data_IF_991964365302
#
_entry.id   IF_991964365302
#
_cell.length_a   1.000
_cell.length_b   1.000
_cell.length_c   1.000
_cell.angle_alpha   90.00
_cell.angle_beta   90.00
_cell.angle_gamma   90.00
#
_symmetry.space_group_name_H-M   'P 1'
#
loop_
_entity.id
_entity.type
_entity.pdbx_description
1 polymer ?
#
# COMPACT_ATOMS: atom_id res chain seq x y z
N UNK A 1 -14.61 41.99 -28.06
CA UNK A 1 -14.54 43.26 -27.34
C UNK A 1 -14.38 43.43 -25.74
N UNK A 2 -12.80 43.53 -25.73
CA UNK A 2 -12.61 43.89 -24.54
C UNK A 2 -12.66 45.10 -24.34
N UNK A 3 -13.94 45.13 -23.11
CA UNK A 3 -14.02 46.25 -21.96
C UNK A 3 -12.73 47.09 -21.64
N UNK A 4 -12.11 48.25 -21.66
CA UNK A 4 -11.26 49.01 -21.30
C UNK A 4 -11.07 49.01 -19.94
N UNK A 5 -10.10 48.07 -19.30
CA UNK A 5 -9.70 48.40 -17.95
C UNK A 5 -9.73 49.36 -17.55
N UNK A 6 -10.31 50.29 -16.66
CA UNK A 6 -10.68 51.46 -15.95
C UNK A 6 -9.23 51.45 -15.01
N UNK A 7 -8.39 52.58 -15.35
CA UNK A 7 -7.32 52.51 -14.28
C UNK A 7 -8.09 53.38 -13.01
N UNK A 8 -8.61 54.07 -13.02
CA UNK A 8 -9.67 54.89 -11.98
C UNK A 8 -10.15 54.03 -11.04
N UNK A 9 -10.49 53.04 -11.08
CA UNK A 9 -11.23 51.44 -10.25
C UNK A 9 -10.53 50.56 -9.92
N UNK A 10 -10.62 50.03 -8.56
CA UNK A 10 -9.93 49.05 -8.14
C UNK A 10 -10.83 47.74 -8.41
N UNK A 11 -10.13 47.11 -9.36
CA UNK A 11 -10.10 45.89 -10.06
C UNK A 11 -10.77 44.31 -8.46
N UNK A 12 -11.90 44.36 -8.66
CA UNK A 12 -12.48 43.29 -7.51
C UNK A 12 -12.40 41.56 -8.14
N UNK A 13 -12.18 40.60 -7.34
CA UNK A 13 -11.92 39.80 -7.90
C UNK A 13 -13.38 38.61 -7.94
N UNK A 14 -14.32 39.08 -7.17
CA UNK A 14 -15.83 38.86 -7.41
C UNK A 14 -16.62 40.07 -7.35
N UNK A 15 -17.96 40.13 -7.28
CA UNK A 15 -18.92 41.08 -7.29
C UNK A 15 -20.21 40.21 -6.71
N UNK A 16 -20.39 38.71 -6.75
CA UNK A 16 -21.37 38.30 -6.11
C UNK A 16 -20.92 36.97 -5.30
N UNK A 17 -21.68 36.61 -3.74
CA UNK A 17 -21.46 35.73 -3.15
C UNK A 17 -21.44 34.51 -3.45
N UNK A 18 -21.65 34.07 -4.62
CA UNK A 18 -21.19 32.45 -5.55
C UNK A 18 -20.31 32.56 -6.00
N UNK A 19 -19.39 34.22 -6.47
CA UNK A 19 -18.12 33.96 -7.28
C UNK A 19 -16.98 33.93 -6.31
N UNK A 20 -17.61 34.59 -4.97
CA UNK A 20 -16.58 34.27 -3.51
C UNK A 20 -16.06 33.48 -3.15
N UNK A 21 -17.35 32.13 -2.78
CA UNK A 21 -17.07 30.69 -2.17
C UNK A 21 -16.39 30.22 -3.80
N UNK A 22 -17.05 30.19 -4.76
CA UNK A 22 -15.70 29.57 -5.68
C UNK A 22 -14.55 29.72 -5.63
N UNK A 23 -14.01 30.80 -5.41
CA UNK A 23 -12.73 31.55 -5.62
C UNK A 23 -12.09 31.42 -4.27
N UNK A 24 -13.09 31.07 -3.05
CA UNK A 24 -12.46 30.20 -1.59
C UNK A 24 -11.82 28.95 -1.70
N UNK A 25 -12.95 28.12 -2.93
CA UNK A 25 -12.93 26.80 -2.98
C UNK A 25 -11.38 26.45 -3.63
N UNK A 26 -11.45 27.36 -4.84
CA UNK A 26 -10.15 27.20 -5.73
C UNK A 26 -8.96 28.03 -4.90
N UNK A 27 -8.92 28.88 -4.24
CA UNK A 27 -7.77 29.05 -3.34
C UNK A 27 -7.23 27.80 -2.38
N UNK A 28 -8.79 27.19 -1.39
CA UNK A 28 -8.10 25.80 -0.81
C UNK A 28 -7.55 25.36 -1.88
N UNK A 29 -7.83 24.57 -3.00
CA UNK A 29 -7.24 23.72 -3.73
C UNK A 29 -6.10 24.37 -4.04
N UNK A 30 -5.20 25.72 -4.17
CA UNK A 30 -4.26 26.04 -5.14
C UNK A 30 -3.28 25.78 -3.38
N UNK A 31 -3.98 26.18 -2.20
CA UNK A 31 -3.11 26.10 -1.11
C UNK A 31 -2.54 24.28 -0.99
N UNK A 32 -3.48 23.51 -0.91
CA UNK A 32 -3.21 22.20 -0.89
C UNK A 32 -2.00 21.70 -1.94
N UNK A 33 -2.42 22.02 -2.71
CA UNK A 33 -1.37 22.10 -4.36
C UNK A 33 0.07 22.03 -3.33
N UNK A 34 -0.03 23.53 -3.08
CA UNK A 34 1.65 24.36 -2.70
C UNK A 34 1.87 23.32 -1.47
N UNK A 35 1.10 23.41 -0.40
CA UNK A 35 1.39 22.59 0.69
C UNK A 35 2.10 20.97 0.27
N UNK A 36 1.32 20.45 -0.57
CA UNK A 36 2.06 19.21 -0.79
C UNK A 36 3.23 19.27 -1.18
N UNK A 37 3.63 20.15 -2.09
CA UNK A 37 4.84 20.63 -2.81
C UNK A 37 6.19 20.46 -1.86
N UNK A 38 5.58 21.30 -1.03
CA UNK A 38 6.77 22.01 0.30
C UNK A 38 6.85 20.69 1.58
N UNK A 39 5.83 19.85 1.60
CA UNK A 39 5.39 18.21 2.40
C UNK A 39 7.00 17.52 1.57
N UNK A 40 6.40 17.41 0.02
CA UNK A 40 7.73 16.57 -1.03
C UNK A 40 8.91 16.89 -0.34
N UNK A 41 9.24 17.99 -1.04
CA UNK A 41 10.25 18.81 -0.66
C UNK A 41 11.46 18.89 0.63
N UNK A 42 10.67 19.12 1.74
CA UNK A 42 10.91 18.65 3.04
C UNK A 42 11.35 17.29 3.73
N UNK A 43 10.51 16.25 2.89
CA UNK A 43 10.79 14.82 2.95
C UNK A 43 12.14 14.43 1.98
N UNK A 44 12.01 14.71 0.78
CA UNK A 44 13.26 14.44 -0.19
C UNK A 44 14.79 14.86 0.50
N UNK A 45 14.48 16.11 1.28
CA UNK A 45 15.59 16.84 2.28
C UNK A 45 16.10 16.45 3.21
N UNK A 46 15.08 15.42 3.43
CA UNK A 46 15.21 14.69 4.89
C UNK A 46 15.20 15.53 6.60
N UNK A 47 14.16 16.46 5.93
CA UNK A 47 13.60 17.54 6.54
C UNK A 47 12.64 16.70 7.82
N UNK A 48 11.81 16.31 7.71
CA UNK A 48 10.87 15.43 8.29
C UNK A 48 10.97 14.00 8.45
N UNK A 49 10.86 13.19 9.39
CA UNK A 49 10.88 11.34 9.37
C UNK A 49 9.68 11.08 8.41
N UNK A 50 9.91 10.07 8.00
CA UNK A 50 8.98 8.63 7.31
C UNK A 50 7.43 9.07 8.43
N UNK A 51 7.90 8.52 9.67
CA UNK A 51 6.54 9.06 10.20
C UNK A 51 5.83 10.06 9.82
N UNK A 52 6.63 11.10 10.25
CA UNK A 52 5.55 12.64 10.32
C UNK A 52 5.23 12.85 8.76
N UNK A 53 5.78 12.33 7.81
CA UNK A 53 5.68 12.69 6.16
C UNK A 53 4.11 12.19 5.76
N UNK A 54 4.19 10.08 6.10
CA UNK A 54 3.24 9.51 5.33
C UNK A 54 1.59 10.00 5.77
N UNK A 55 1.74 10.33 7.32
CA UNK A 55 0.40 10.60 7.61
C UNK A 55 -0.11 11.92 7.36
N UNK A 56 0.81 13.17 6.74
CA UNK A 56 0.50 14.36 6.35
C UNK A 56 0.36 14.08 5.13
N UNK A 57 1.36 13.31 4.08
CA UNK A 57 0.66 13.23 2.93
C UNK A 57 -0.66 12.73 2.19
N UNK A 58 -0.81 11.53 2.77
CA UNK A 58 -1.98 10.79 3.55
C UNK A 58 -3.58 11.89 3.72
N UNK A 59 -3.39 12.56 4.16
CA UNK A 59 -4.49 14.00 4.65
C UNK A 59 -4.15 14.80 3.89
N UNK A 60 -2.94 15.71 2.88
CA UNK A 60 -3.50 16.65 2.24
C UNK A 60 -3.70 15.45 0.68
N UNK A 61 -3.45 14.55 0.52
CA UNK A 61 -3.93 14.28 -0.87
C UNK A 61 -5.56 13.60 -0.70
N UNK A 62 -6.24 13.76 0.34
CA UNK A 62 -7.40 12.93 0.73
C UNK A 62 -8.07 14.17 0.70
N UNK A 63 -7.82 15.52 1.12
CA UNK A 63 -7.90 16.71 0.83
C UNK A 63 -8.33 17.30 -0.45
N UNK A 64 -7.17 16.83 -1.34
CA UNK A 64 -7.10 17.66 -3.09
C UNK A 64 -8.17 16.72 -3.25
N UNK A 65 -8.52 15.57 -3.28
CA UNK A 65 -9.77 14.48 -3.91
C UNK A 65 -10.81 14.96 -3.39
N UNK A 66 -11.21 15.46 -2.13
CA UNK A 66 -12.32 15.98 -1.87
C UNK A 66 -12.64 17.30 -2.69
N UNK A 67 -11.51 18.56 -2.60
CA UNK A 67 -11.82 19.54 -3.24
C UNK A 67 -11.32 19.72 -4.41
N UNK A 68 -11.22 18.70 -5.24
CA UNK A 68 -10.94 18.66 -6.90
C UNK A 68 -12.95 18.17 -7.12
N UNK A 69 -13.36 17.72 -6.27
CA UNK A 69 -14.88 17.02 -6.61
C UNK A 69 -15.50 18.28 -6.32
N UNK A 70 -15.10 19.01 -5.69
CA UNK A 70 -16.06 20.43 -5.12
C UNK A 70 -15.77 21.31 -6.48
N UNK A 71 -14.66 21.68 -7.10
CA UNK A 71 -14.71 22.68 -8.05
C UNK A 71 -14.83 22.04 -9.60
N UNK A 72 -14.78 20.77 -9.72
CA UNK A 72 -15.13 19.47 -10.76
C UNK A 72 -15.58 20.78 -11.97
N UNK A 73 -16.59 21.39 -11.86
CA UNK A 73 -17.25 22.26 -13.27
C UNK A 73 -16.34 23.00 -13.67
N UNK A 74 -15.10 23.66 -12.83
CA UNK A 74 -14.87 25.13 -13.27
C UNK A 74 -12.87 24.20 -13.77
N UNK A 75 -12.77 23.34 -12.98
CA UNK A 75 -11.41 22.25 -13.58
C UNK A 75 -11.46 20.77 -13.79
N UNK A 76 -11.40 20.97 -15.20
CA UNK A 76 -11.14 19.73 -15.31
C UNK A 76 -10.20 18.81 -15.71
N UNK A 77 -8.90 19.01 -15.25
CA UNK A 77 -7.89 18.37 -15.20
C UNK A 77 -6.75 19.57 -13.96
N UNK A 78 -6.08 18.71 -13.34
CA UNK A 78 -5.01 19.42 -12.42
C UNK A 78 -4.04 20.34 -13.43
N UNK A 79 -3.76 19.55 -14.24
CA UNK A 79 -2.21 20.02 -15.35
C UNK A 79 -3.12 21.27 -15.84
N UNK A 80 -4.04 21.78 -16.49
CA UNK A 80 -4.91 23.00 -16.64
C UNK A 80 -4.80 23.78 -15.60
N UNK A 81 -5.46 23.63 -14.61
CA UNK A 81 -5.83 24.51 -13.01
C UNK A 81 -4.10 24.80 -12.62
N UNK A 82 -2.90 23.93 -13.01
CA UNK A 82 -1.99 24.18 -12.60
C UNK A 82 -1.33 25.28 -13.86
N UNK A 83 -1.70 25.70 -15.11
CA UNK A 83 -1.03 26.16 -16.11
C UNK A 83 -1.95 27.25 -15.36
N UNK A 84 -3.14 27.04 -16.03
CA UNK A 84 -3.80 28.42 -15.50
C UNK A 84 -3.60 29.42 -14.44
N UNK A 85 -3.13 29.01 -13.13
CA UNK A 85 -2.24 29.71 -12.47
C UNK A 85 -1.28 29.33 -12.21
N UNK A 86 -0.50 29.22 -13.34
CA UNK A 86 1.29 29.85 -13.06
C UNK A 86 1.95 28.84 -12.36
N UNK A 87 1.29 27.78 -11.69
CA UNK A 87 1.92 26.49 -10.68
C UNK A 87 3.41 25.60 -11.15
N UNK A 88 4.13 26.31 -10.20
CA UNK A 88 5.45 25.59 -10.64
C UNK A 88 5.77 24.43 -9.12
N UNK A 89 4.95 23.40 -9.10
CA UNK A 89 5.31 22.31 -8.40
C UNK A 89 4.75 21.17 -8.74
N UNK A 90 6.27 20.81 -9.18
CA UNK A 90 5.92 18.90 -9.94
C UNK A 90 6.18 18.04 -8.98
N UNK A 91 6.71 18.24 -7.83
CA UNK A 91 6.39 17.34 -6.88
C UNK A 91 5.18 16.34 -6.12
N UNK A 92 4.30 18.07 -6.14
CA UNK A 92 2.74 17.59 -6.16
C UNK A 92 2.65 17.25 -6.95
N UNK A 93 2.65 17.54 -8.41
CA UNK A 93 1.90 17.25 -9.39
C UNK A 93 1.99 15.52 -9.42
N UNK A 94 3.84 15.22 -9.24
CA UNK A 94 3.91 13.76 -9.40
C UNK A 94 2.94 13.35 -8.08
N UNK A 95 2.84 13.08 -7.19
CA UNK A 95 2.28 12.51 -6.15
C UNK A 95 0.83 12.67 -6.30
N UNK A 96 0.30 13.77 -6.76
CA UNK A 96 -1.03 13.76 -6.67
C UNK A 96 -1.57 12.43 -8.17
N UNK A 97 -0.26 12.54 -8.88
CA UNK A 97 -0.81 11.37 -10.35
C UNK A 97 -0.34 10.09 -9.71
N UNK A 98 0.19 9.75 -8.65
CA UNK A 98 0.77 8.45 -8.53
C UNK A 98 -0.46 8.12 -7.45
N UNK A 99 -0.89 9.15 -6.43
CA UNK A 99 -2.05 8.84 -5.38
C UNK A 99 -1.42 8.50 -3.89
N UNK A 100 -0.50 8.06 -3.74
CA UNK A 100 0.03 7.53 -2.73
C UNK A 100 1.53 8.22 -2.02
N UNK A 101 1.29 8.22 -0.80
CA UNK A 101 2.77 8.85 -0.30
C UNK A 101 4.06 7.83 -1.20
N UNK A 102 5.36 8.73 -0.71
CA UNK A 102 7.07 8.36 -1.37
C UNK A 102 7.16 7.07 -0.68
N UNK A 103 6.73 6.84 0.96
CA UNK A 103 6.64 5.93 1.58
C UNK A 103 6.02 4.26 1.18
N UNK A 104 5.04 4.50 0.22
CA UNK A 104 4.24 3.58 -0.04
C UNK A 104 4.85 3.27 -1.81
N UNK A 105 5.03 4.33 -2.78
CA UNK A 105 5.62 4.07 -3.61
C UNK A 105 7.01 3.58 -3.72
N UNK A 106 7.83 3.80 -3.05
CA UNK A 106 9.16 3.03 -2.63
C UNK A 106 9.48 2.47 -1.73
N UNK A 107 8.01 1.88 -0.74
CA UNK A 107 8.32 0.92 -0.31
C UNK A 107 8.97 -0.33 -0.62
N UNK A 108 10.48 -0.65 -0.05
CA UNK A 108 10.60 -1.87 0.29
C UNK A 108 9.71 -2.18 1.59
N UNK A 109 9.77 -1.32 2.51
CA UNK A 109 9.69 -1.57 4.12
C UNK A 109 8.15 -1.18 3.83
N UNK A 110 7.25 -2.85 4.16
CA UNK A 110 6.55 -3.33 4.93
C UNK A 110 5.71 -2.03 5.87
N UNK A 111 4.04 -1.61 5.28
CA UNK A 111 3.24 -0.80 6.03
C UNK A 111 2.48 -1.73 7.19
N UNK A 112 2.06 -0.68 8.12
CA UNK A 112 1.38 -1.83 9.36
C UNK A 112 0.39 -2.82 9.12
N UNK A 113 -0.04 -2.60 8.24
CA UNK A 113 -0.52 -3.94 7.29
C UNK A 113 0.47 -4.99 6.88
N UNK A 114 1.34 -4.86 6.62
CA UNK A 114 2.68 -5.84 6.60
C UNK A 114 2.77 -6.44 7.95
N UNK A 115 2.81 -5.79 8.95
CA UNK A 115 3.73 -6.09 10.47
C UNK A 115 1.92 -7.14 10.75
N UNK A 116 0.94 -6.65 10.63
CA UNK A 116 -0.12 -8.03 10.64
C UNK A 116 -0.19 -8.87 10.14
N UNK A 117 0.40 -9.09 8.95
CA UNK A 117 0.09 -10.20 7.49
C UNK A 117 1.38 -10.78 8.61
N UNK A 118 2.53 -10.06 8.40
CA UNK A 118 3.65 -11.04 9.12
C UNK A 118 3.41 -11.86 10.58
N UNK A 119 2.78 -11.15 11.20
CA UNK A 119 1.91 -12.08 12.22
C UNK A 119 1.60 -13.08 11.98
N UNK A 120 0.22 -12.89 11.68
CA UNK A 120 -0.79 -13.74 11.00
C UNK A 120 -0.18 -15.29 10.33
N UNK A 121 0.90 -14.70 9.41
CA UNK A 121 1.34 -15.83 8.66
C UNK A 121 1.97 -16.86 9.78
N UNK A 122 3.06 -15.81 10.43
CA UNK A 122 3.42 -16.59 11.21
C UNK A 122 3.01 -17.38 12.66
N UNK A 123 1.72 -16.84 12.89
CA UNK A 123 0.53 -17.47 14.16
C UNK A 123 0.29 -18.55 12.79
N UNK A 124 -0.12 -18.99 11.55
CA UNK A 124 -0.84 -19.69 10.72
C UNK A 124 0.80 -21.30 10.64
N UNK A 125 2.09 -20.80 10.48
CA UNK A 125 2.87 -21.55 10.46
C UNK A 125 3.24 -22.50 11.94
N UNK A 126 3.26 -21.89 13.09
CA UNK A 126 3.16 -22.46 14.52
C UNK A 126 2.20 -23.04 14.68
N UNK A 127 0.55 -22.74 14.54
CA UNK A 127 -0.42 -23.53 14.44
C UNK A 127 -0.46 -24.86 13.67
N UNK A 128 0.48 -24.55 12.37
CA UNK A 128 -0.22 -26.04 11.64
C UNK A 128 1.12 -26.88 11.95
N UNK A 129 2.48 -26.47 12.14
CA UNK A 129 3.14 -27.59 12.58
C UNK A 129 2.86 -27.92 13.81
N UNK A 130 2.05 -27.09 14.67
CA UNK A 130 2.01 -28.07 16.65
C UNK A 130 0.77 -28.87 15.91
N UNK A 131 0.09 -28.74 14.76
CA UNK A 131 -1.02 -29.31 14.37
C UNK A 131 0.06 -30.54 14.33
N UNK A 132 0.41 -30.93 13.34
CA UNK A 132 1.16 -32.39 12.63
C UNK A 132 2.30 -32.65 14.09
N UNK A 133 3.21 -31.83 14.78
CA UNK A 133 3.53 -32.48 16.46
C UNK A 133 2.77 -33.29 17.00
N UNK A 134 1.24 -32.44 17.25
CA UNK A 134 0.32 -33.66 18.14
C UNK A 134 -0.45 -35.01 17.09
N UNK A 135 0.08 -35.00 16.13
CA UNK A 135 -0.14 -36.54 15.32
C UNK A 135 -1.28 -36.08 14.34
N UNK A 136 -1.92 -34.76 14.48
CA UNK A 136 -3.07 -34.69 13.36
C UNK A 136 -2.72 -34.79 12.29
N UNK A 137 -3.19 -35.73 11.82
CA UNK A 137 -2.96 -36.41 10.42
C UNK A 137 -3.94 -36.81 9.01
N UNK A 138 -5.17 -36.56 9.80
CA UNK A 138 -6.10 -35.97 9.07
C UNK A 138 -7.10 -35.06 7.73
N UNK A 139 -7.25 -35.32 6.60
CA UNK A 139 -7.47 -34.09 5.66
C UNK A 139 -8.34 -33.24 6.38
N UNK A 140 -9.30 -33.68 6.84
CA UNK A 140 -10.27 -32.53 7.29
C UNK A 140 -9.57 -31.68 8.42
N UNK A 141 -8.93 -31.99 9.37
CA UNK A 141 -7.82 -31.36 10.20
C UNK A 141 -7.17 -30.34 9.54
N UNK A 142 -6.19 -31.08 8.42
CA UNK A 142 -4.99 -30.42 7.81
C UNK A 142 -5.24 -29.05 7.08
N UNK A 143 -6.32 -29.83 5.84
CA UNK A 143 -6.91 -28.82 5.07
C UNK A 143 -6.89 -27.39 4.87
N UNK A 144 -7.85 -27.09 6.18
CA UNK A 144 -8.23 -26.09 6.22
C UNK A 144 -6.79 -25.21 6.87
N UNK A 145 -6.46 -25.69 8.15
CA UNK A 145 -4.75 -24.77 8.51
C UNK A 145 -4.19 -24.87 7.10
N UNK A 146 -3.60 -25.77 6.36
CA UNK A 146 -2.74 -25.58 5.34
C UNK A 146 -3.06 -24.73 4.57
N UNK A 147 -4.27 -24.71 3.95
CA UNK A 147 -4.98 -23.43 3.11
C UNK A 147 -5.21 -22.06 3.80
N UNK A 148 -5.31 -21.52 4.78
CA UNK A 148 -5.26 -20.66 5.40
C UNK A 148 -3.68 -19.93 5.43
N UNK A 149 -2.57 -20.96 5.91
CA UNK A 149 -1.16 -20.61 5.79
C UNK A 149 -1.21 -20.36 4.51
N UNK A 150 -1.20 -20.95 3.14
CA UNK A 150 -0.66 -21.09 1.68
C UNK A 150 -1.16 -19.43 1.13
N UNK A 151 -2.65 -18.86 2.11
CA UNK A 151 -3.13 -17.85 1.69
C UNK A 151 -2.76 -16.74 2.37
N UNK A 152 -2.05 -16.92 3.84
CA UNK A 152 -0.99 -15.53 4.65
C UNK A 152 0.05 -15.57 3.79
N UNK A 153 0.80 -16.74 2.97
CA UNK A 153 2.22 -16.80 2.36
C UNK A 153 1.88 -16.12 0.95
N UNK A 154 0.79 -15.86 0.56
CA UNK A 154 0.79 -15.69 -1.04
C UNK A 154 0.63 -14.20 -0.83
N UNK A 155 0.27 -13.54 0.45
CA UNK A 155 0.33 -12.31 0.21
C UNK A 155 1.75 -11.36 0.17
N UNK A 156 2.78 -12.16 0.33
CA UNK A 156 4.19 -11.36 0.25
C UNK A 156 4.44 -11.51 -0.88
N UNK A 157 5.14 -9.74 -1.51
CA UNK A 157 5.77 -9.76 -2.74
C UNK A 157 6.84 -10.42 -2.85
N UNK A 158 7.18 -11.59 -3.70
CA UNK A 158 8.02 -12.13 -3.95
C UNK A 158 7.71 -13.75 -3.68
N UNK A 159 7.06 -14.12 -3.27
CA UNK A 159 6.89 -15.44 -2.68
C UNK A 159 6.39 -16.27 -4.01
N UNK A 160 6.17 -15.39 -5.32
CA UNK A 160 6.35 -16.55 -6.18
C UNK A 160 7.30 -17.44 -6.64
N UNK A 161 8.80 -16.86 -6.06
CA UNK A 161 9.68 -17.02 -6.49
C UNK A 161 10.15 -18.21 -5.18
N UNK A 162 9.84 -18.52 -3.80
CA UNK A 162 9.79 -18.80 -3.18
C UNK A 162 9.71 -20.56 -3.34
N UNK A 163 10.56 -21.75 -2.69
CA UNK A 163 10.31 -22.79 -3.37
C UNK A 163 9.56 -23.27 -1.91
N UNK A 164 9.45 -22.69 -1.05
CA UNK A 164 8.60 -22.96 0.09
C UNK A 164 7.17 -23.25 -0.43
N UNK A 165 6.82 -22.11 -0.73
CA UNK A 165 5.40 -21.52 -1.80
C UNK A 165 5.25 -22.84 -2.24
N UNK A 166 5.74 -23.26 -3.04
CA UNK A 166 5.50 -24.41 -4.29
C UNK A 166 5.54 -25.65 -3.53
N UNK A 167 6.08 -26.31 -2.50
CA UNK A 167 5.94 -27.39 -1.77
C UNK A 167 4.71 -27.30 -1.11
N UNK A 168 4.08 -26.17 -0.09
CA UNK A 168 2.88 -25.88 0.46
C UNK A 168 1.55 -26.41 -0.33
N UNK A 169 1.48 -25.20 -1.97
CA UNK A 169 0.84 -25.48 -2.50
C UNK A 169 0.55 -27.39 -3.28
N UNK A 170 1.64 -27.67 -3.59
CA UNK A 170 2.11 -29.54 -4.03
C UNK A 170 1.11 -29.98 -2.73
N UNK A 171 1.46 -29.92 -1.57
CA UNK A 171 0.59 -30.79 -0.27
C UNK A 171 -0.84 -30.37 -0.07
N UNK A 172 -1.10 -29.22 -0.21
CA UNK A 172 -2.66 -28.91 -0.62
C UNK A 172 -3.39 -29.79 -1.82
N UNK A 173 -2.77 -29.26 -2.77
CA UNK A 173 -3.24 -30.29 -4.01
C UNK A 173 -3.38 -31.89 -3.55
N UNK A 174 -2.12 -32.71 -3.22
CA UNK A 174 -2.09 -33.49 -2.65
C UNK A 174 -3.48 -34.43 -1.48
N UNK A 175 -3.57 -33.11 -0.30
CA UNK A 175 -4.81 -32.89 0.83
C UNK A 175 -6.23 -33.07 -0.19
N UNK A 176 -6.29 -32.05 -1.26
CA UNK A 176 -7.17 -32.20 -1.85
C UNK A 176 -7.79 -33.24 -3.00
N UNK A 177 -7.21 -34.07 -3.15
CA UNK A 177 -7.20 -35.57 -3.89
C UNK A 177 -7.82 -36.81 -3.06
N UNK A 178 -7.10 -36.18 -1.33
CA UNK A 178 -7.89 -37.49 -0.18
C UNK A 178 -9.05 -37.20 0.09
N UNK A 179 -9.81 -38.18 0.69
CA UNK A 179 -11.37 -38.28 1.40
C UNK A 179 -10.97 -37.58 2.69
N UNK A 180 -12.12 -36.92 3.58
CA UNK A 180 -12.06 -36.00 4.56
C UNK A 180 -11.72 -36.92 5.69
N UNK A 181 -11.94 -38.12 5.70
CA UNK A 181 -11.22 -38.89 6.70
C UNK A 181 -10.23 -39.65 6.81
N UNK A 182 -9.38 -39.59 5.53
CA UNK A 182 -8.41 -40.10 4.95
C UNK A 182 -6.96 -39.64 6.10
N UNK A 183 -6.19 -40.16 6.40
CA UNK A 183 -5.07 -39.63 6.86
C UNK A 183 -3.41 -40.11 6.11
N UNK A 184 -2.21 -38.78 6.19
CA UNK A 184 -0.92 -39.04 5.65
C UNK A 184 -0.55 -40.07 6.65
N UNK A 185 0.25 -40.52 5.28
CA UNK A 185 1.13 -41.65 6.68
C UNK A 185 2.37 -41.02 7.31
N UNK A 186 2.90 -41.91 8.02
CA UNK A 186 3.68 -41.15 9.04
C UNK A 186 5.25 -40.54 8.50
N UNK A 187 5.53 -41.23 7.08
CA UNK A 187 6.35 -41.02 6.04
C UNK A 187 6.06 -39.17 5.81
N UNK A 188 4.52 -39.49 5.16
CA UNK A 188 4.29 -38.61 4.69
C UNK A 188 4.35 -36.81 5.46
N UNK A 189 3.73 -37.17 6.85
CA UNK A 189 3.79 -36.19 7.86
C UNK A 189 5.00 -35.91 8.49
N UNK A 190 5.74 -36.55 8.22
CA UNK A 190 7.35 -36.15 8.42
C UNK A 190 8.15 -35.48 7.66
N UNK A 191 7.80 -35.75 6.22
CA UNK A 191 8.09 -35.13 4.95
C UNK A 191 7.43 -33.71 5.30
N UNK A 192 5.88 -33.55 5.34
CA UNK A 192 5.74 -32.41 5.51
C UNK A 192 5.99 -31.44 6.52
N UNK A 193 6.29 -32.06 7.47
CA UNK A 193 6.78 -30.96 8.26
C UNK A 193 8.26 -30.40 8.00
N UNK A 194 9.31 -31.45 7.60
CA UNK A 194 9.94 -30.21 6.63
C UNK A 194 9.99 -29.40 5.73
N UNK A 195 8.91 -30.04 5.23
CA UNK A 195 9.15 -28.90 3.69
C UNK A 195 8.43 -27.53 4.40
N UNK A 196 7.54 -27.65 5.62
CA UNK A 196 6.87 -26.43 6.53
C UNK A 196 8.35 -25.68 6.85
N UNK A 197 8.79 -26.40 7.65
CA UNK A 197 9.61 -26.19 8.30
C UNK A 197 10.51 -25.20 7.41
N UNK A 198 11.32 -25.66 6.34
CA UNK A 198 11.88 -25.09 5.45
C UNK A 198 11.46 -23.72 4.55
N UNK A 199 9.95 -23.99 4.30
CA UNK A 199 9.03 -22.51 3.86
C UNK A 199 9.00 -21.71 5.17
N UNK A 200 9.11 -21.66 6.37
CA UNK A 200 8.75 -20.81 7.85
C UNK A 200 10.44 -20.50 7.53
N UNK A 201 11.60 -21.27 8.04
CA UNK A 201 12.55 -20.42 7.37
C UNK A 201 13.15 -19.65 6.31
N UNK A 202 12.61 -19.84 5.29
CA UNK A 202 13.05 -19.22 4.29
C UNK A 202 12.03 -17.43 4.22
N UNK A 203 10.67 -18.14 4.70
CA UNK A 203 10.14 -16.46 5.11
C UNK A 203 10.80 -15.86 6.06
N UNK A 204 11.17 -16.18 7.20
CA UNK A 204 11.52 -15.67 8.03
C UNK A 204 13.42 -14.54 7.36
N UNK A 205 13.50 -15.45 6.11
CA UNK A 205 15.13 -14.75 6.01
C UNK A 205 14.68 -13.84 4.81
N UNK A 206 13.08 -13.76 4.19
CA UNK A 206 13.13 -12.95 3.44
C UNK A 206 12.28 -11.45 4.27
N UNK A 207 12.09 -11.43 5.30
CA UNK A 207 11.89 -10.57 6.12
C UNK A 207 13.27 -10.43 6.78
N UNK A 208 14.08 -10.59 7.19
CA UNK A 208 16.00 -10.23 7.55
C UNK A 208 16.28 -9.41 6.06
N UNK A 209 15.64 -8.66 5.94
CA UNK A 209 16.08 -7.71 4.75
C UNK A 209 17.90 -8.02 4.00
N UNK A 210 17.94 -8.00 2.88
CA UNK A 210 19.36 -8.06 2.48
C UNK A 210 20.61 -7.41 3.23
N UNK A 211 21.17 -8.29 3.70
CA UNK A 211 22.33 -7.18 4.55
C UNK A 211 23.55 -7.54 3.63
N UNK A 212 23.52 -8.39 2.54
CA UNK A 212 24.88 -8.69 1.91
C UNK A 212 24.35 -8.26 -0.02
N UNK A 213 24.66 -7.19 -0.38
CA UNK A 213 25.36 -7.11 -1.63
C UNK A 213 25.97 -5.86 -1.62
N UNK A 214 26.89 -5.57 -0.93
CA UNK A 214 28.10 -4.72 -1.07
C UNK A 214 29.31 -4.89 -2.47
N UNK A 215 28.80 -4.26 -3.33
CA UNK A 215 29.62 -4.41 -4.37
C UNK A 215 29.41 -2.75 -4.88
#
# INVERSE_FOLDING_TARGET
MTTPISLDEEVRLYSTNAERDKYNTLATLYGIIVALDYLERAYVRDSITAAEYSPACTRLLSQYKTMLKLVGADVTSIDDFMKRYRMDNPAALHRIKVGVPATVEHSSEAGPETGKWIAETTQSFITFMDGLRLRMRAKDQLHPMLQELVTGYARFKGSKDWEGRSRMVSWLITLNGMKASEELTEEQSRQLIFDVEHAYAEFFRSLGGEKDNVS
#
